data_IF_856113361357
#
_entry.id   IF_856113361357
#
_cell.length_a   1.000
_cell.length_b   1.000
_cell.length_c   1.000
_cell.angle_alpha   90.00
_cell.angle_beta   90.00
_cell.angle_gamma   90.00
#
_symmetry.space_group_name_H-M   'P 1'
#
loop_
_entity.id
_entity.type
_entity.pdbx_description
1 polymer ?
#
# COMPACT_ATOMS: atom_id res chain seq x y z
N UNK A 1 -14.91 4.72 -5.57
CA UNK A 1 -14.43 5.73 -6.20
C UNK A 1 -12.75 5.73 -6.78
N UNK A 2 -12.69 5.41 -7.99
CA UNK A 2 -11.83 5.84 -8.37
C UNK A 2 -11.46 6.74 -9.55
N UNK A 3 -10.85 7.16 -8.93
CA UNK A 3 -10.81 8.66 -8.88
C UNK A 3 -9.59 8.32 -10.51
N UNK A 4 -10.04 8.98 -11.45
CA UNK A 4 -9.41 8.30 -12.80
C UNK A 4 -8.13 9.19 -12.46
N UNK A 5 -6.70 8.73 -12.89
CA UNK A 5 -5.62 9.17 -12.26
C UNK A 5 -5.58 10.18 -13.60
N UNK A 6 -5.93 10.39 -15.06
CA UNK A 6 -6.10 11.61 -15.84
C UNK A 6 -7.12 12.44 -15.68
N UNK A 7 -8.32 12.21 -14.69
CA UNK A 7 -8.84 13.17 -14.26
C UNK A 7 -8.06 13.89 -12.82
N UNK A 8 -7.57 13.43 -12.31
CA UNK A 8 -7.22 13.99 -11.03
C UNK A 8 -5.89 14.84 -11.57
N UNK A 9 -5.24 14.31 -12.32
CA UNK A 9 -3.96 15.21 -12.76
C UNK A 9 -4.38 16.66 -13.78
N UNK A 10 -5.51 15.68 -14.39
CA UNK A 10 -6.58 16.93 -15.15
C UNK A 10 -6.66 18.23 -14.34
N UNK A 11 -7.28 17.95 -13.45
CA UNK A 11 -7.56 18.66 -12.04
C UNK A 11 -6.82 19.83 -11.54
N UNK A 12 -5.78 19.57 -11.37
CA UNK A 12 -4.65 19.51 -10.99
C UNK A 12 -3.74 20.89 -11.63
N UNK A 13 -4.10 20.81 -12.94
CA UNK A 13 -3.31 21.18 -14.27
C UNK A 13 -3.93 22.59 -14.98
N UNK A 14 -5.19 22.43 -14.49
CA UNK A 14 -6.52 23.11 -15.51
C UNK A 14 -6.06 24.48 -15.86
N UNK A 15 -5.66 25.28 -14.80
CA UNK A 15 -5.14 27.06 -15.14
C UNK A 15 -3.79 27.08 -16.16
N UNK A 16 -3.12 25.78 -15.53
CA UNK A 16 -1.64 25.41 -16.79
C UNK A 16 -1.70 25.04 -17.87
N UNK A 17 -2.92 24.73 -18.84
CA UNK A 17 -3.12 24.32 -20.40
C UNK A 17 -2.60 25.22 -20.84
N UNK A 18 -3.25 26.95 -20.33
CA UNK A 18 -2.79 28.24 -21.42
C UNK A 18 -1.50 28.16 -21.19
N UNK A 19 -0.49 27.27 -20.85
CA UNK A 19 0.68 27.99 -20.68
C UNK A 19 1.53 27.10 -21.65
N UNK A 20 3.17 27.53 -22.15
CA UNK A 20 3.56 26.91 -22.89
C UNK A 20 4.08 25.30 -22.39
N UNK A 21 4.33 24.17 -22.81
CA UNK A 21 4.46 22.89 -22.97
C UNK A 21 5.63 22.87 -21.26
N UNK A 22 6.74 23.85 -21.38
CA UNK A 22 7.61 23.79 -20.83
C UNK A 22 7.85 24.39 -19.66
N UNK A 23 6.29 25.19 -19.04
CA UNK A 23 5.96 25.36 -17.98
C UNK A 23 4.80 24.58 -17.37
N UNK A 24 4.07 23.61 -18.51
CA UNK A 24 3.06 22.69 -17.42
C UNK A 24 4.25 21.95 -16.94
N UNK A 25 5.22 21.28 -17.56
CA UNK A 25 6.32 19.78 -17.31
C UNK A 25 6.64 20.86 -15.68
N UNK A 26 7.49 22.29 -15.92
CA UNK A 26 7.95 22.88 -14.55
C UNK A 26 6.50 23.00 -13.28
N UNK A 27 5.45 23.00 -13.98
CA UNK A 27 4.07 23.16 -13.03
C UNK A 27 4.11 21.67 -12.32
N UNK A 28 4.24 20.58 -12.82
CA UNK A 28 4.02 19.36 -12.31
C UNK A 28 5.05 19.04 -12.03
N UNK A 29 6.75 19.58 -12.18
CA UNK A 29 7.75 19.03 -11.22
C UNK A 29 7.26 19.71 -9.94
N UNK A 30 7.00 21.12 -9.98
CA UNK A 30 6.80 21.70 -8.52
C UNK A 30 6.02 20.76 -7.56
N UNK A 31 4.72 20.52 -8.36
CA UNK A 31 3.39 20.14 -7.34
C UNK A 31 3.68 19.14 -7.06
N UNK A 32 4.16 18.31 -7.86
CA UNK A 32 4.88 16.85 -7.24
C UNK A 32 6.03 16.76 -6.07
N UNK A 33 7.04 17.69 -6.60
CA UNK A 33 8.04 18.09 -5.01
C UNK A 33 6.94 18.17 -4.52
N UNK A 34 6.15 19.21 -4.56
CA UNK A 34 5.60 19.79 -3.11
C UNK A 34 4.89 18.37 -2.20
N UNK A 35 4.34 17.36 -3.25
CA UNK A 35 3.83 15.85 -2.63
C UNK A 35 4.42 14.90 -2.11
N UNK A 36 5.93 15.64 -2.62
CA UNK A 36 6.46 14.25 -2.07
C UNK A 36 7.47 14.82 -1.02
N UNK A 37 7.81 16.14 -0.47
CA UNK A 37 7.92 16.58 0.59
C UNK A 37 6.90 16.17 1.82
N UNK A 38 5.72 16.71 1.41
CA UNK A 38 4.96 16.66 2.22
C UNK A 38 4.45 14.78 3.00
N UNK A 39 4.62 14.11 2.62
CA UNK A 39 4.13 12.31 2.34
C UNK A 39 5.54 12.41 2.78
N UNK A 40 6.87 12.90 3.02
CA UNK A 40 7.70 12.36 3.73
C UNK A 40 7.61 12.74 5.23
N UNK A 41 7.89 13.94 5.11
CA UNK A 41 7.09 14.92 6.41
C UNK A 41 5.98 14.02 7.36
N UNK A 42 4.70 13.94 6.57
CA UNK A 42 4.23 13.11 7.25
C UNK A 42 4.35 11.44 7.68
N UNK A 43 5.08 11.15 7.22
CA UNK A 43 5.40 9.19 7.49
C UNK A 43 6.70 9.73 8.43
N UNK A 44 7.75 10.90 8.07
CA UNK A 44 9.20 10.57 8.96
C UNK A 44 9.11 10.88 10.33
N UNK A 45 7.70 11.77 11.14
CA UNK A 45 7.52 12.21 12.16
C UNK A 45 6.38 10.81 12.97
N UNK A 46 7.00 9.70 12.52
CA UNK A 46 5.74 8.61 12.75
C UNK A 46 6.77 7.19 13.44
N UNK A 47 6.26 6.50 14.54
CA UNK A 47 7.07 5.35 14.80
C UNK A 47 6.46 4.07 14.36
N UNK A 48 5.96 4.22 12.86
CA UNK A 48 5.36 2.68 12.91
C UNK A 48 5.98 2.04 11.45
N UNK A 49 5.78 0.86 11.94
CA UNK A 49 6.28 -0.37 11.11
C UNK A 49 5.99 0.40 9.05
N UNK A 50 5.04 0.20 9.15
CA UNK A 50 4.10 0.45 8.04
C UNK A 50 3.61 1.88 7.76
N UNK A 51 3.05 2.67 6.67
CA UNK A 51 2.77 3.65 6.57
C UNK A 51 1.46 4.16 7.47
N UNK A 52 1.13 4.83 7.75
CA UNK A 52 -0.52 5.25 8.73
C UNK A 52 -1.76 4.89 8.04
N UNK A 53 -1.42 4.64 7.01
CA UNK A 53 -2.85 4.20 6.09
C UNK A 53 -3.23 2.53 5.72
N UNK A 54 -1.92 2.22 5.81
CA UNK A 54 -1.65 0.73 5.91
C UNK A 54 -2.22 0.22 6.96
N UNK A 55 -1.58 0.72 8.19
CA UNK A 55 -1.83 0.43 9.77
C UNK A 55 -3.22 0.27 10.03
N UNK A 56 -3.75 1.21 9.35
CA UNK A 56 -5.79 1.19 9.23
C UNK A 56 -6.17 -0.23 8.83
N UNK A 57 -5.86 -0.29 7.66
CA UNK A 57 -6.50 -1.43 7.30
C UNK A 57 -5.84 -2.51 7.46
N UNK A 58 -4.13 -2.69 8.10
CA UNK A 58 -4.47 -3.93 8.63
C UNK A 58 -4.85 -4.02 10.18
N UNK A 59 -5.08 -2.78 10.88
CA UNK A 59 -6.07 -2.70 11.94
C UNK A 59 -7.64 -3.36 11.58
N UNK A 60 -7.94 -2.72 10.35
CA UNK A 60 -9.51 -3.03 9.99
C UNK A 60 -9.82 -4.79 9.61
N UNK A 61 -9.02 -4.85 9.10
CA UNK A 61 -8.65 -6.35 8.79
C UNK A 61 -8.66 -7.62 10.07
N UNK A 62 -7.78 -6.78 11.30
CA UNK A 62 -7.73 -8.01 12.15
C UNK A 62 -9.10 -7.50 12.77
N UNK A 63 -9.57 -6.86 13.51
CA UNK A 63 -11.04 -6.40 14.02
C UNK A 63 -12.09 -7.31 12.93
N UNK A 64 -12.33 -8.04 11.59
CA UNK A 64 -12.88 -8.44 11.16
C UNK A 64 -12.40 -9.88 10.90
N UNK A 65 -11.26 -10.11 11.03
CA UNK A 65 -10.83 -11.55 11.05
C UNK A 65 -11.15 -12.36 12.38
N UNK A 66 -11.69 -11.84 13.34
CA UNK A 66 -12.34 -12.45 14.63
C UNK A 66 -13.59 -13.01 14.92
N UNK A 67 -14.27 -12.37 13.47
CA UNK A 67 -15.70 -12.72 12.90
C UNK A 67 -15.58 -14.17 12.51
N UNK A 68 -14.43 -14.51 11.55
CA UNK A 68 -14.18 -15.82 10.83
C UNK A 68 -13.73 -16.60 11.80
N UNK A 69 -14.15 -18.14 11.28
CA UNK A 69 -13.50 -19.58 11.54
C UNK A 69 -12.81 -20.32 11.05
N UNK A 70 -11.63 -20.66 11.29
CA UNK A 70 -10.68 -21.21 10.45
C UNK A 70 -10.58 -22.93 10.86
N UNK A 71 -10.66 -23.82 9.53
CA UNK A 71 -10.22 -24.67 10.15
C UNK A 71 -9.33 -25.51 8.89
N UNK A 72 -8.12 -26.30 9.53
CA UNK A 72 -7.47 -27.23 9.11
C UNK A 72 -7.51 -27.90 8.85
N UNK A 73 -8.20 -28.73 7.85
CA UNK A 73 -8.84 -30.01 7.51
C UNK A 73 -8.05 -31.33 7.63
N UNK A 74 -6.89 -30.79 6.41
CA UNK A 74 -5.90 -32.19 6.25
C UNK A 74 -4.94 -32.14 7.13
N UNK A 75 -4.62 -31.05 7.99
CA UNK A 75 -3.37 -31.46 8.98
C UNK A 75 -1.95 -30.92 8.30
N UNK A 76 -2.76 -29.68 7.20
CA UNK A 76 -1.30 -30.16 6.17
C UNK A 76 -0.71 -28.53 6.66
N UNK A 77 0.08 -28.51 6.78
CA UNK A 77 1.20 -27.31 7.50
C UNK A 77 1.01 -26.13 6.37
N UNK A 78 0.68 -24.55 6.55
CA UNK A 78 0.78 -23.82 6.38
C UNK A 78 -0.88 -23.25 5.36
N UNK A 79 -1.69 -24.57 5.09
CA UNK A 79 -2.74 -24.46 4.56
C UNK A 79 -3.85 -24.30 5.44
N UNK A 80 -5.26 -23.09 5.17
CA UNK A 80 -6.13 -22.86 5.67
C UNK A 80 -7.55 -22.92 4.76
N UNK A 81 -8.37 -23.19 5.49
CA UNK A 81 -9.56 -22.86 4.77
C UNK A 81 -10.45 -22.09 5.85
N UNK A 82 -10.59 -21.08 5.37
CA UNK A 82 -11.24 -20.03 6.09
C UNK A 82 -12.95 -19.61 5.86
N UNK A 83 -13.60 -19.41 6.69
CA UNK A 83 -15.10 -19.76 6.77
C UNK A 83 -15.81 -18.53 7.36
N UNK A 84 -16.33 -17.26 6.63
CA UNK A 84 -17.04 -16.42 7.51
C UNK A 84 -17.95 -15.43 6.21
N UNK A 85 -18.80 -14.70 6.68
CA UNK A 85 -19.23 -13.71 5.67
C UNK A 85 -20.01 -14.44 4.26
N UNK A 86 -20.62 -15.56 4.38
CA UNK A 86 -20.61 -16.21 3.54
C UNK A 86 -20.38 -16.84 2.06
N UNK A 87 -18.38 -16.63 2.59
CA UNK A 87 -17.24 -16.58 1.86
C UNK A 87 -16.53 -17.71 2.50
N UNK A 88 -15.95 -19.04 1.66
CA UNK A 88 -15.07 -19.97 1.68
C UNK A 88 -13.64 -19.71 1.39
N UNK A 89 -12.57 -19.61 2.25
CA UNK A 89 -11.18 -18.97 1.53
C UNK A 89 -10.21 -19.83 1.47
N UNK A 90 -9.45 -20.37 0.51
CA UNK A 90 -8.37 -21.07 0.90
C UNK A 90 -7.18 -19.93 1.34
N UNK A 91 -6.10 -20.13 2.66
CA UNK A 91 -5.11 -19.55 2.24
C UNK A 91 -3.90 -20.63 2.37
N UNK A 92 -2.89 -20.51 1.73
CA UNK A 92 -1.89 -20.98 1.85
C UNK A 92 -0.82 -19.76 2.34
N UNK A 93 0.14 -19.93 3.52
CA UNK A 93 0.92 -19.00 3.85
C UNK A 93 2.09 -18.99 3.46
N UNK A 94 2.88 -20.39 3.00
CA UNK A 94 4.09 -20.80 2.72
C UNK A 94 4.09 -20.30 1.23
N UNK A 95 2.89 -19.81 0.14
CA UNK A 95 2.89 -19.54 -0.97
C UNK A 95 2.44 -18.26 -0.78
N UNK A 96 2.32 -17.39 0.30
CA UNK A 96 1.27 -16.35 0.78
C UNK A 96 0.47 -16.03 -0.68
N UNK A 97 -0.36 -16.56 -0.77
CA UNK A 97 -1.58 -16.87 -1.29
C UNK A 97 -2.81 -17.47 -0.97
N UNK A 98 -4.05 -16.18 -1.60
CA UNK A 98 -5.17 -16.16 -0.87
C UNK A 98 -6.27 -16.46 -1.98
N UNK A 99 -7.44 -17.28 -1.52
CA UNK A 99 -8.29 -17.34 -3.21
C UNK A 99 -9.16 -16.02 -2.36
N UNK A 100 -8.69 -14.95 -1.85
CA UNK A 100 -9.78 -13.52 -1.90
C UNK A 100 -8.49 -12.85 -3.33
N UNK A 101 -9.50 -12.17 -4.25
CA UNK A 101 -8.53 -11.77 -5.14
C UNK A 101 -8.02 -9.97 -4.80
N UNK A 102 -9.05 -9.82 -3.25
CA UNK A 102 -8.42 -8.30 -2.72
C UNK A 102 -6.97 -8.53 -2.14
N UNK A 103 -6.52 -9.64 -1.95
CA UNK A 103 -4.90 -9.81 -1.66
C UNK A 103 -4.29 -9.74 -2.67
N UNK A 104 -4.23 -9.95 -3.71
CA UNK A 104 -3.60 -10.19 -5.18
C UNK A 104 -3.64 -8.47 -5.53
N UNK A 105 -4.40 -7.43 -5.37
CA UNK A 105 -4.82 -6.39 -5.82
C UNK A 105 -3.98 -4.98 -4.49
N UNK A 106 -4.14 -5.76 -3.62
CA UNK A 106 -3.60 -4.61 -2.17
C UNK A 106 -2.40 -5.46 -1.63
N UNK A 107 -1.89 -6.48 -2.21
CA UNK A 107 -0.17 -7.03 -1.55
C UNK A 107 -0.01 -6.78 0.19
N UNK A 108 -1.88 -6.81 0.65
CA UNK A 108 -1.65 -6.28 2.31
C UNK A 108 -2.33 -7.54 3.28
N UNK A 109 -2.14 -7.78 3.73
CA UNK A 109 -2.82 -9.06 4.70
C UNK A 109 -4.04 -8.98 5.05
N UNK A 110 -5.10 -10.07 3.98
CA UNK A 110 -6.62 -9.76 4.17
C UNK A 110 -6.78 -9.87 5.44
N UNK A 111 -8.24 -9.99 6.18
CA UNK A 111 -9.12 -10.50 7.02
C UNK A 111 -9.08 -12.17 7.20
N UNK A 112 -9.09 -12.67 6.11
CA UNK A 112 -8.95 -14.40 6.10
C UNK A 112 -7.47 -14.83 6.17
N UNK A 113 -6.24 -14.00 5.82
CA UNK A 113 -5.20 -14.07 6.07
C UNK A 113 -4.63 -13.95 7.25
N UNK A 114 -5.19 -12.61 8.12
CA UNK A 114 -5.34 -12.51 9.69
C UNK A 114 -6.08 -13.71 10.54
N UNK A 115 -6.84 -14.44 10.09
CA UNK A 115 -7.54 -15.40 11.06
C UNK A 115 -6.72 -16.75 10.75
N UNK A 116 -5.99 -16.80 9.08
CA UNK A 116 -5.12 -17.90 9.38
C UNK A 116 -3.70 -17.92 9.93
N UNK A 117 -3.19 -16.55 10.04
CA UNK A 117 -1.92 -16.42 11.26
C UNK A 117 -2.48 -16.18 12.32
N UNK A 118 -3.57 -15.83 13.03
CA UNK A 118 -3.88 -16.42 14.12
C UNK A 118 -3.97 -17.73 14.67
N UNK A 119 -4.44 -18.73 13.96
CA UNK A 119 -4.55 -20.32 13.75
C UNK A 119 -3.53 -20.53 14.04
N UNK A 120 -2.41 -20.38 13.09
CA UNK A 120 -1.08 -21.04 13.14
C UNK A 120 -0.16 -20.23 14.65
N UNK A 121 -0.41 -19.02 15.08
CA UNK A 121 0.81 -18.29 15.36
C UNK A 121 -0.03 -17.68 16.85
N UNK A 122 -1.57 -18.47 17.70
CA UNK A 122 -2.16 -17.55 18.13
C UNK A 122 -1.92 -16.34 18.40
N UNK A 123 -2.40 -15.37 19.94
CA UNK A 123 -3.03 -14.03 19.89
C UNK A 123 -1.67 -13.45 20.31
N UNK A 124 -0.23 -14.30 20.54
CA UNK A 124 0.32 -13.73 20.98
C UNK A 124 1.50 -12.43 20.02
N UNK A 125 2.90 -12.05 20.64
CA UNK A 125 3.69 -11.58 19.95
C UNK A 125 4.13 -11.68 18.53
N UNK A 126 4.68 -13.31 18.55
CA UNK A 126 4.84 -14.25 17.02
C UNK A 126 3.37 -13.51 16.33
N UNK A 127 1.87 -13.63 16.81
CA UNK A 127 1.11 -13.21 15.22
C UNK A 127 0.97 -12.32 15.07
N UNK A 128 1.66 -10.97 15.79
CA UNK A 128 1.52 -9.79 15.58
C UNK A 128 2.81 -9.48 14.47
N UNK A 129 3.90 -10.07 14.83
CA UNK A 129 4.99 -9.89 14.09
C UNK A 129 4.83 -10.52 12.51
N UNK A 130 3.90 -11.07 12.50
CA UNK A 130 2.99 -12.23 11.08
C UNK A 130 2.71 -11.92 10.13
N UNK A 131 1.80 -10.22 10.75
CA UNK A 131 1.20 -9.80 9.83
C UNK A 131 1.91 -9.05 9.05
N UNK A 132 3.48 -8.25 9.77
CA UNK A 132 4.06 -7.23 8.98
C UNK A 132 4.74 -8.03 7.80
N UNK A 133 5.21 -9.41 8.50
CA UNK A 133 6.06 -10.21 7.54
C UNK A 133 5.41 -10.79 6.22
N UNK A 134 3.98 -11.24 6.22
CA UNK A 134 2.83 -11.21 5.15
C UNK A 134 2.29 -10.36 4.42
N UNK A 135 2.85 -9.53 4.63
CA UNK A 135 2.24 -7.92 3.83
C UNK A 135 3.50 -7.70 2.94
N UNK A 136 3.32 -6.92 2.05
CA UNK A 136 3.96 -6.43 0.94
C UNK A 136 5.40 -5.17 1.63
N UNK A 137 6.17 -5.34 1.36
CA UNK A 137 7.29 -4.17 1.91
C UNK A 137 7.26 -2.57 1.20
N UNK A 138 6.20 -2.97 -0.08
CA UNK A 138 6.01 -1.34 -0.55
C UNK A 138 5.23 -0.26 0.72
N UNK A 139 4.23 -0.85 1.37
CA UNK A 139 4.14 -0.62 2.71
C UNK A 139 4.58 -0.19 3.48
N UNK A 140 6.17 -0.49 4.31
CA UNK A 140 7.06 0.04 5.32
C UNK A 140 6.83 1.46 4.93
N UNK A 141 7.28 1.77 6.06
CA UNK A 141 7.43 3.75 6.26
C UNK A 141 8.88 3.59 5.80
N UNK A 142 10.08 3.10 5.94
CA UNK A 142 11.51 2.81 5.30
C UNK A 142 11.08 2.77 3.95
N UNK A 143 10.57 2.06 2.94
CA UNK A 143 10.45 1.93 1.79
C UNK A 143 9.62 2.84 0.96
N UNK A 144 8.61 3.48 2.02
CA UNK A 144 8.03 4.68 1.56
C UNK A 144 8.87 5.84 1.81
N UNK A 145 9.63 6.14 2.65
CA UNK A 145 10.58 7.37 2.99
C UNK A 145 11.28 7.66 1.70
N UNK A 146 11.95 6.31 1.55
CA UNK A 146 13.04 6.18 0.39
C UNK A 146 12.29 6.41 -1.23
N UNK A 147 11.17 6.13 -1.65
CA UNK A 147 10.62 6.33 -2.43
C UNK A 147 10.37 8.14 -2.54
N UNK A 148 10.45 8.75 -1.75
CA UNK A 148 9.53 9.95 -1.22
C UNK A 148 10.74 11.04 -1.12
N UNK A 149 12.20 10.57 -0.67
CA UNK A 149 13.64 11.05 -0.99
C UNK A 149 13.64 11.53 -1.79
N UNK A 150 13.53 11.18 -2.75
CA UNK A 150 13.79 11.36 -4.41
C UNK A 150 13.50 12.63 -4.91
N UNK A 151 14.34 13.47 -5.37
CA UNK A 151 14.37 14.68 -5.60
C UNK A 151 13.57 14.56 -7.25
N UNK A 152 12.58 15.81 -7.40
CA UNK A 152 12.23 16.18 -8.91
C UNK A 152 12.76 17.23 -9.41
N UNK A 153 13.99 16.93 -10.43
CA UNK A 153 14.42 18.09 -10.91
C UNK A 153 13.01 19.27 -11.97
N UNK A 154 13.39 20.24 -11.89
CA UNK A 154 12.48 21.37 -12.34
C UNK A 154 13.31 21.24 -13.77
N UNK A 155 12.64 21.41 -14.97
CA UNK A 155 13.02 21.62 -16.36
C UNK A 155 14.13 22.71 -16.20
N UNK A 156 14.99 22.63 -16.91
CA UNK A 156 15.83 23.88 -17.03
C UNK A 156 15.41 25.04 -17.85
N UNK A 157 15.69 26.41 -17.66
CA UNK A 157 15.50 27.38 -18.73
C UNK A 157 15.75 27.04 -19.68
N UNK A 158 15.00 27.58 -21.06
CA UNK A 158 15.44 27.31 -22.57
C UNK A 158 16.44 27.45 -22.98
N UNK A 159 17.07 28.59 -22.11
CA UNK A 159 18.33 28.94 -22.51
C UNK A 159 19.44 28.07 -21.80
N UNK A 160 19.36 27.18 -21.62
CA UNK A 160 20.23 26.18 -20.79
C UNK A 160 20.02 24.76 -21.71
N UNK A 161 19.20 25.19 -22.79
CA UNK A 161 19.15 23.95 -23.50
C UNK A 161 20.32 23.68 -24.13
N UNK A 162 21.11 22.64 -24.45
CA UNK A 162 21.29 22.09 -26.07
C UNK A 162 20.97 21.49 -26.98
N UNK A 163 20.71 22.05 -27.38
CA UNK A 163 19.44 21.97 -28.77
C UNK A 163 20.26 21.27 -29.92
N UNK A 164 20.48 20.24 -30.53
CA UNK A 164 21.54 19.95 -31.68
C UNK A 164 21.08 21.16 -33.16
#
# INVERSE_FOLDING_TARGET
>A
MTTNIAESLNSILMDEREYPVSYIFNSIAKKFGKIFRERQAFVGGKENIFVPSAERILRDNKSASDSLYVGNPNGVLDEYTVFGNGVTAKVNLLERSYSSQKFDLMKISCEHAMAALREKYGDGEDYGNSIYKYSSPIYKAESYLLVYSKTINVVPLEAEWNVP
#
